data_IF_209138448044
#
_entry.id   IF_209138448044
#
_cell.length_a   1.000
_cell.length_b   1.000
_cell.length_c   1.000
_cell.angle_alpha   90.00
_cell.angle_beta   90.00
_cell.angle_gamma   90.00
#
_symmetry.space_group_name_H-M   'P 1'
#
loop_
_entity.id
_entity.type
_entity.pdbx_description
1 polymer ?
#
# COMPACT_ATOMS: atom_id res chain seq x y z
N UNK A 1 -3.69 -3.00 19.33
CA UNK A 1 -5.07 -3.07 19.81
C UNK A 1 -5.28 -4.37 19.31
N UNK A 2 -5.96 -5.57 19.73
CA UNK A 2 -6.57 -6.59 19.03
C UNK A 2 -7.69 -6.56 18.73
N UNK A 3 -8.41 -6.67 17.34
CA UNK A 3 -9.49 -6.76 17.19
C UNK A 3 -9.97 -7.66 15.63
N UNK A 4 -10.63 -8.33 16.18
CA UNK A 4 -11.19 -9.56 14.91
C UNK A 4 -10.19 -10.38 14.46
N UNK A 5 -9.05 -10.82 15.37
CA UNK A 5 -8.22 -11.97 14.68
C UNK A 5 -6.69 -10.91 14.41
N UNK A 6 -6.85 -9.86 14.19
CA UNK A 6 -5.96 -8.79 13.88
C UNK A 6 -5.22 -7.98 15.13
N UNK A 7 -4.04 -7.81 15.20
CA UNK A 7 -3.02 -7.14 16.02
C UNK A 7 -3.07 -5.59 15.24
N UNK A 8 -3.07 -4.54 15.84
CA UNK A 8 -2.61 -3.19 14.99
C UNK A 8 -2.18 -2.15 16.49
N UNK A 9 -1.08 -2.09 15.40
CA UNK A 9 -0.68 -0.28 16.42
C UNK A 9 -0.68 0.89 15.31
N UNK A 10 -0.57 1.93 15.82
CA UNK A 10 -1.36 3.21 15.32
C UNK A 10 -0.21 3.86 15.58
N UNK A 11 -0.37 5.27 14.74
CA UNK A 11 0.25 6.61 14.89
C UNK A 11 -0.40 7.59 15.73
N UNK A 12 0.02 8.34 16.13
CA UNK A 12 -1.00 9.41 17.08
C UNK A 12 -1.67 10.67 16.74
N UNK A 13 -1.81 10.45 15.10
CA UNK A 13 -3.03 10.95 14.67
C UNK A 13 -3.89 9.98 14.25
N UNK A 14 -4.19 8.85 14.76
CA UNK A 14 -5.16 7.64 14.55
C UNK A 14 -4.76 7.30 13.32
N UNK A 15 -3.90 6.96 12.74
CA UNK A 15 -3.86 6.11 11.40
C UNK A 15 -3.09 4.96 11.49
N UNK A 16 -3.08 3.44 11.37
CA UNK A 16 -2.56 2.40 11.19
C UNK A 16 -1.38 2.37 10.94
N UNK A 17 -0.05 2.24 11.92
CA UNK A 17 1.32 1.76 11.66
C UNK A 17 1.28 0.51 10.87
N UNK A 18 0.85 -0.18 11.49
CA UNK A 18 0.95 -2.07 11.30
C UNK A 18 -0.30 -2.39 11.78
N UNK A 19 -0.61 -3.07 10.52
CA UNK A 19 -1.39 -4.62 10.63
C UNK A 19 -1.17 -5.79 10.83
N UNK A 20 -1.36 -6.68 11.75
CA UNK A 20 -0.70 -8.63 11.68
C UNK A 20 -1.91 -8.98 11.85
N UNK A 21 -2.26 -9.96 10.99
CA UNK A 21 -2.69 -10.98 11.11
C UNK A 21 -2.11 -12.30 10.03
N UNK A 22 -2.70 -13.51 11.03
CA UNK A 22 -2.49 -15.16 10.30
C UNK A 22 -0.95 -14.99 10.35
N UNK A 23 -0.12 -14.14 11.08
CA UNK A 23 1.74 -14.12 10.33
C UNK A 23 1.97 -13.25 9.90
N UNK A 24 1.35 -12.42 9.01
CA UNK A 24 1.59 -11.74 7.85
C UNK A 24 1.50 -10.04 8.48
N UNK A 25 2.23 -9.02 8.47
CA UNK A 25 2.27 -8.06 8.57
C UNK A 25 1.89 -6.92 7.66
N UNK A 26 1.40 -6.10 7.64
CA UNK A 26 1.31 -4.81 7.16
C UNK A 26 1.94 -3.48 7.50
N UNK A 27 2.53 -2.94 6.89
CA UNK A 27 2.89 -1.38 7.53
C UNK A 27 3.23 -0.26 6.44
N UNK A 28 2.49 0.78 7.27
CA UNK A 28 1.94 1.78 6.30
C UNK A 28 3.02 3.05 6.76
N UNK A 29 3.28 3.71 5.64
CA UNK A 29 3.49 5.05 6.03
C UNK A 29 2.93 6.20 5.53
N UNK A 30 3.08 7.22 6.13
CA UNK A 30 1.95 8.52 5.45
C UNK A 30 2.83 9.32 5.14
N UNK A 31 2.49 10.31 4.69
CA UNK A 31 2.91 11.96 4.02
C UNK A 31 2.76 12.68 5.39
N UNK A 32 2.67 14.40 4.86
CA UNK A 32 2.27 14.75 5.99
C UNK A 32 1.13 15.79 6.08
N UNK A 33 0.50 15.39 5.03
CA UNK A 33 -1.34 15.90 4.92
C UNK A 33 -1.75 14.23 5.34
N UNK A 34 -1.06 13.39 6.01
CA UNK A 34 -1.74 12.09 6.26
C UNK A 34 -2.30 10.80 5.24
N UNK A 35 -1.86 11.48 3.61
CA UNK A 35 -2.42 10.38 3.11
C UNK A 35 -1.00 9.23 2.73
N UNK A 36 -1.76 8.12 3.00
CA UNK A 36 -0.83 6.83 2.65
C UNK A 36 0.25 7.16 1.62
N UNK A 37 1.46 7.14 1.61
CA UNK A 37 2.16 7.50 0.74
C UNK A 37 3.13 5.34 0.17
N UNK A 38 3.47 4.78 1.55
CA UNK A 38 4.03 3.88 1.21
C UNK A 38 3.22 2.83 1.89
N UNK A 39 2.84 1.55 1.30
CA UNK A 39 2.43 0.32 1.96
C UNK A 39 3.96 -1.17 1.46
N UNK A 40 3.95 -1.71 3.17
CA UNK A 40 4.67 -3.06 3.11
C UNK A 40 4.21 -4.80 3.26
N UNK A 41 4.20 -5.17 2.76
CA UNK A 41 3.79 -6.78 3.10
C UNK A 41 5.12 -7.53 2.52
N UNK A 42 4.79 -8.96 3.52
CA UNK A 42 5.72 -9.81 3.04
C UNK A 42 5.47 -9.68 1.59
N UNK A 43 6.92 -9.96 0.92
CA UNK A 43 6.79 -10.15 -0.76
C UNK A 43 6.11 -8.55 -1.90
N UNK A 44 5.27 -7.61 -1.13
CA UNK A 44 5.26 -6.56 -1.64
C UNK A 44 5.47 -5.22 -1.25
N UNK A 45 5.86 -4.33 -1.95
CA UNK A 45 5.77 -2.92 -1.32
C UNK A 45 5.14 -2.37 -2.76
N UNK A 46 3.94 -1.11 -2.26
CA UNK A 46 3.58 -0.33 -2.76
C UNK A 46 3.63 1.20 -2.37
N UNK A 47 4.20 1.70 -3.56
CA UNK A 47 4.26 3.40 -3.41
C UNK A 47 2.78 4.28 -3.79
N UNK A 48 2.58 5.17 -3.28
CA UNK A 48 1.45 5.57 -3.72
C UNK A 48 1.74 6.83 -4.12
N UNK A 49 1.71 7.26 -5.48
CA UNK A 49 2.50 8.37 -6.12
C UNK A 49 1.33 9.54 -6.48
N UNK A 50 -0.19 9.65 -6.40
CA UNK A 50 -1.47 10.66 -7.08
C UNK A 50 -2.08 9.57 -7.59
N UNK A 51 -1.90 9.70 -8.86
CA UNK A 51 -2.52 8.99 -10.35
C UNK A 51 -1.97 7.53 -9.92
N UNK A 52 -1.08 7.42 -9.64
CA UNK A 52 -0.21 6.03 -9.89
C UNK A 52 0.07 5.95 -9.01
N UNK A 53 0.15 4.14 -8.85
CA UNK A 53 0.65 3.07 -7.79
C UNK A 53 1.60 1.94 -8.09
N UNK A 54 2.84 1.93 -8.05
CA UNK A 54 4.04 0.95 -8.53
C UNK A 54 4.19 -0.14 -6.86
N UNK A 55 3.82 -0.84 -7.31
CA UNK A 55 3.53 -2.50 -7.21
C UNK A 55 4.66 -3.25 -7.35
N UNK A 56 6.18 -2.88 -6.55
CA UNK A 56 7.26 -4.05 -6.44
C UNK A 56 7.08 -5.51 -5.65
N UNK A 57 7.38 -6.45 -6.13
CA UNK A 57 7.60 -7.38 -6.29
C UNK A 57 8.76 -8.61 -6.49
N UNK A 58 9.42 -9.59 -5.55
CA UNK A 58 10.79 -10.29 -6.15
C UNK A 58 10.62 -10.57 -7.90
N UNK A 59 9.02 -10.53 -8.46
CA UNK A 59 9.40 -10.92 -9.85
C UNK A 59 9.14 -9.65 -10.67
N UNK A 60 9.26 -8.48 -10.21
CA UNK A 60 9.31 -7.33 -10.94
C UNK A 60 8.75 -5.94 -10.53
N UNK A 61 8.61 -5.17 -11.32
CA UNK A 61 7.79 -4.18 -11.02
C UNK A 61 6.38 -3.94 -11.92
N UNK A 62 5.06 -3.84 -11.13
CA UNK A 62 4.06 -3.50 -11.90
C UNK A 62 3.89 -1.62 -11.50
N UNK A 63 3.05 -1.32 -12.49
CA UNK A 63 2.98 0.51 -12.57
C UNK A 63 1.16 0.90 -12.94
N UNK A 64 0.66 1.01 -12.63
CA UNK A 64 -0.98 1.06 -12.52
C UNK A 64 -0.93 3.26 -12.41
N UNK A 65 -1.75 3.11 -13.33
CA UNK A 65 -1.99 4.81 -13.71
C UNK A 65 -3.24 5.00 -13.90
N UNK A 66 -4.14 4.95 -12.98
CA UNK A 66 -5.82 6.13 -12.62
C UNK A 66 -6.07 6.65 -14.32
N UNK A 67 -6.94 6.77 -14.78
CA UNK A 67 -7.29 7.46 -15.92
C UNK A 67 -8.22 8.69 -15.15
N UNK A 68 -8.28 9.74 -15.37
CA UNK A 68 -9.30 10.71 -15.05
C UNK A 68 -10.63 10.65 -14.52
N UNK A 69 -11.33 11.17 -13.52
CA UNK A 69 -12.28 10.81 -13.37
C UNK A 69 -13.08 9.35 -12.63
N UNK A 70 -11.74 8.58 -12.67
CA UNK A 70 -12.21 7.21 -12.10
C UNK A 70 -12.45 6.06 -13.22
N UNK A 71 -12.47 6.29 -14.35
CA UNK A 71 -12.86 6.02 -15.53
C UNK A 71 -12.11 4.14 -16.02
N UNK A 72 -11.56 3.85 -15.09
CA UNK A 72 -10.41 3.16 -15.77
C UNK A 72 -9.16 3.81 -15.28
N UNK A 73 -7.96 2.67 -15.48
CA UNK A 73 -6.74 2.47 -15.40
C UNK A 73 -5.71 1.64 -16.14
N UNK A 74 -4.44 1.65 -16.54
CA UNK A 74 -3.71 1.26 -17.22
C UNK A 74 -2.61 0.64 -16.38
N UNK A 75 -2.42 -0.39 -17.36
CA UNK A 75 -1.12 -1.15 -16.15
C UNK A 75 -0.03 -1.75 -16.81
N UNK A 76 1.56 -1.47 -16.74
CA UNK A 76 2.23 -1.43 -17.25
C UNK A 76 2.76 -2.62 -15.70
N UNK A 77 3.87 -3.62 -16.52
CA UNK A 77 4.36 -4.55 -16.36
C UNK A 77 5.63 -5.35 -16.74
N UNK A 78 6.45 -5.95 -16.31
CA UNK A 78 7.75 -6.03 -17.11
C UNK A 78 7.20 -7.36 -17.29
N UNK A 79 7.42 -7.07 -19.05
CA UNK A 79 7.15 -8.47 -19.59
C UNK A 79 6.11 -8.10 -21.03
N UNK A 80 5.48 -7.01 -21.19
CA UNK A 80 4.78 -6.27 -22.19
C UNK A 80 5.07 -4.92 -22.56
#
# INVERSE_FOLDING_TARGET
>A
MRGAGKELTWFDFDMPNTITKNGITCTFVYGPEHQRVRQQRTGLTVVYAGVQESETRAAGVTVKTYWPGGIGMEIHARGW
#
